data_IF_405227153066
#
_entry.id   IF_405227153066
#
_cell.length_a   1.000
_cell.length_b   1.000
_cell.length_c   1.000
_cell.angle_alpha   90.00
_cell.angle_beta   90.00
_cell.angle_gamma   90.00
#
_symmetry.space_group_name_H-M   'P 1'
#
loop_
_entity.id
_entity.type
_entity.pdbx_description
1 polymer ?
#
# COMPACT_ATOMS: atom_id res chain seq x y z
N UNK A 1 -10.49 -33.36 12.10
CA UNK A 1 -11.16 -32.73 11.74
C UNK A 1 -10.40 -31.18 11.28
N UNK A 2 -10.39 -29.85 10.26
CA UNK A 2 -10.15 -29.11 10.76
C UNK A 2 -10.93 -28.23 11.55
N UNK A 3 -10.54 -27.45 12.54
CA UNK A 3 -11.32 -26.66 12.79
C UNK A 3 -10.85 -25.13 12.38
N UNK A 4 -11.91 -24.30 11.78
CA UNK A 4 -11.60 -23.08 11.51
C UNK A 4 -10.79 -22.42 12.91
N UNK A 5 -9.64 -21.75 11.78
CA UNK A 5 -8.68 -20.67 12.22
C UNK A 5 -9.75 -19.10 12.63
N UNK A 6 -10.92 -19.34 12.30
CA UNK A 6 -11.49 -17.92 12.22
C UNK A 6 -13.19 -18.31 13.02
N UNK A 7 -12.42 -18.15 14.72
CA UNK A 7 -14.18 -18.59 15.63
C UNK A 7 -15.23 -17.40 15.16
N UNK A 8 -15.30 -16.47 14.21
CA UNK A 8 -16.29 -15.61 13.59
C UNK A 8 -15.78 -15.41 12.20
N UNK A 9 -15.67 -16.08 11.47
CA UNK A 9 -15.32 -15.54 9.85
C UNK A 9 -16.09 -14.48 9.36
N UNK A 10 -17.37 -13.84 9.79
CA UNK A 10 -17.94 -12.42 8.90
C UNK A 10 -17.51 -11.21 9.46
N UNK A 11 -17.45 -11.27 10.39
CA UNK A 11 -17.03 -9.92 11.12
C UNK A 11 -15.63 -9.67 10.94
N UNK A 12 -14.45 -10.41 10.74
CA UNK A 12 -12.98 -10.89 10.56
C UNK A 12 -13.08 -9.80 9.12
N UNK A 13 -13.87 -10.54 8.02
CA UNK A 13 -13.86 -10.52 6.71
C UNK A 13 -14.36 -9.05 5.93
N UNK A 14 -15.29 -9.32 6.94
CA UNK A 14 -15.82 -7.46 7.10
C UNK A 14 -14.73 -6.33 7.36
N UNK A 15 -14.11 -6.93 8.50
CA UNK A 15 -13.08 -5.58 9.00
C UNK A 15 -12.52 -5.68 7.80
N UNK A 16 -11.25 -6.76 7.36
CA UNK A 16 -10.69 -6.64 6.26
C UNK A 16 -11.22 -5.59 5.06
N UNK A 17 -12.29 -6.36 4.43
CA UNK A 17 -13.13 -5.43 3.72
C UNK A 17 -12.82 -4.38 3.78
N UNK A 18 -13.55 -3.37 5.08
CA UNK A 18 -13.37 -1.81 5.51
C UNK A 18 -11.82 -1.38 5.28
N UNK A 19 -11.32 -1.94 5.90
CA UNK A 19 -9.81 -1.83 5.57
C UNK A 19 -9.34 -1.52 4.63
N UNK A 20 -9.08 -2.66 4.09
CA UNK A 20 -9.15 -2.93 2.19
C UNK A 20 -9.38 -1.51 1.61
N UNK A 21 -10.40 -1.35 1.59
CA UNK A 21 -11.18 -0.10 0.86
C UNK A 21 -10.60 0.97 1.32
N UNK A 22 -10.52 1.37 2.72
CA UNK A 22 -9.57 2.66 3.36
C UNK A 22 -8.53 3.05 2.68
N UNK A 23 -7.48 1.32 2.60
CA UNK A 23 -6.02 1.44 1.95
C UNK A 23 -6.29 1.80 1.09
N UNK A 24 -7.39 1.16 -0.35
CA UNK A 24 -7.40 1.87 -1.77
C UNK A 24 -8.00 3.01 -1.86
N UNK A 25 -9.00 3.92 -0.99
CA UNK A 25 -9.08 4.95 -1.15
C UNK A 25 -7.75 6.18 -1.16
N UNK A 26 -7.56 6.37 0.23
CA UNK A 26 -6.22 6.78 0.75
C UNK A 26 -4.99 6.79 -0.43
N UNK A 27 -4.56 5.20 -0.83
CA UNK A 27 -3.42 5.35 -2.62
C UNK A 27 -4.13 6.08 -3.39
N UNK A 28 -5.34 6.09 -3.67
CA UNK A 28 -6.04 7.06 -5.08
C UNK A 28 -6.09 8.56 -4.53
N UNK A 29 -6.34 8.61 -3.39
CA UNK A 29 -6.56 9.92 -2.94
C UNK A 29 -5.42 11.24 -2.91
N UNK A 30 -3.75 10.55 -3.35
CA UNK A 30 -2.20 11.06 -3.37
C UNK A 30 -1.63 10.56 -1.73
N UNK A 31 -2.20 9.24 -1.64
CA UNK A 31 -1.30 8.57 -0.48
C UNK A 31 -0.03 8.42 -0.33
N UNK A 32 0.23 8.04 -2.16
CA UNK A 32 1.66 8.22 -2.82
C UNK A 32 2.26 9.23 -2.57
N UNK A 33 2.36 10.27 -3.20
CA UNK A 33 2.50 11.65 -3.03
C UNK A 33 2.76 12.10 -1.40
N UNK A 34 2.27 11.38 -1.03
CA UNK A 34 2.22 11.65 0.92
C UNK A 34 3.18 10.84 1.13
N UNK A 35 3.50 9.48 1.25
CA UNK A 35 4.71 8.45 1.57
C UNK A 35 5.90 9.25 1.27
N UNK A 36 6.13 9.98 -0.49
CA UNK A 36 6.85 9.88 -1.17
C UNK A 36 8.14 11.28 -0.34
N UNK A 37 6.92 12.14 -0.10
CA UNK A 37 7.83 13.27 0.80
C UNK A 37 7.79 13.07 2.52
N UNK A 38 7.61 12.00 2.53
CA UNK A 38 8.03 11.68 3.79
C UNK A 38 9.72 10.96 3.95
N UNK A 39 9.53 9.89 3.04
CA UNK A 39 10.29 9.44 2.64
C UNK A 39 12.07 10.29 1.76
N UNK A 40 11.50 11.52 1.30
CA UNK A 40 12.13 12.24 0.66
C UNK A 40 12.39 11.66 -0.63
N UNK A 41 11.14 11.26 -1.52
CA UNK A 41 11.55 10.79 -2.73
C UNK A 41 11.79 11.91 -3.57
N UNK A 42 12.41 11.75 -4.76
CA UNK A 42 13.09 12.90 -5.84
C UNK A 42 12.56 12.51 -6.83
N UNK A 43 11.53 13.71 -7.43
CA UNK A 43 11.22 13.69 -8.57
C UNK A 43 12.32 13.61 -9.85
N UNK A 44 14.09 13.65 -9.67
CA UNK A 44 14.90 13.08 -10.33
C UNK A 44 14.95 11.55 -10.36
N UNK A 45 14.88 11.07 -11.51
CA UNK A 45 14.59 9.90 -11.89
C UNK A 45 16.09 9.37 -12.39
N UNK A 46 16.63 8.22 -12.32
CA UNK A 46 17.96 8.55 -13.20
C UNK A 46 17.47 7.44 -14.33
N UNK A 47 18.24 8.37 -15.62
CA UNK A 47 17.94 7.76 -17.14
C UNK A 47 18.22 6.52 -16.89
N UNK A 48 19.27 5.34 -16.37
CA UNK A 48 19.33 4.35 -16.47
C UNK A 48 18.69 3.26 -15.70
N UNK A 49 19.00 1.87 -15.52
CA UNK A 49 18.59 1.14 -14.89
C UNK A 49 18.11 1.08 -13.53
N UNK A 50 19.15 2.22 -12.87
CA UNK A 50 19.28 2.67 -11.27
C UNK A 50 17.68 3.27 -11.30
N UNK A 51 17.07 3.65 -11.78
CA UNK A 51 15.26 3.97 -11.75
C UNK A 51 14.55 3.04 -11.00
N UNK A 52 15.11 2.37 -11.32
CA UNK A 52 14.06 0.85 -11.00
C UNK A 52 14.67 0.52 -9.10
N UNK A 53 15.46 1.34 -8.61
CA UNK A 53 15.84 1.35 -7.35
C UNK A 53 15.46 2.85 -6.49
N UNK A 54 15.08 3.74 -7.58
CA UNK A 54 14.22 5.28 -7.01
C UNK A 54 13.28 5.02 -6.26
N UNK A 55 13.40 6.27 -5.18
CA UNK A 55 12.51 5.71 -4.25
C UNK A 55 10.68 5.94 -4.36
N UNK A 56 10.70 6.60 -5.73
CA UNK A 56 9.59 6.95 -6.32
C UNK A 56 9.22 6.04 -6.90
N UNK A 57 9.93 5.00 -7.13
CA UNK A 57 9.64 3.69 -8.19
C UNK A 57 9.42 2.47 -7.08
N UNK A 58 9.81 2.52 -6.21
CA UNK A 58 9.69 1.44 -4.76
C UNK A 58 8.16 1.97 -4.18
N UNK A 59 7.59 2.84 -4.62
CA UNK A 59 6.40 3.68 -3.70
C UNK A 59 5.20 3.29 -4.35
N UNK A 60 5.52 3.05 -5.80
CA UNK A 60 4.19 2.26 -6.54
C UNK A 60 3.31 3.11 -7.21
#
# INVERSE_FOLDING_TARGET
MFKSFFPKPGPFFMSAFVWALIAVIFWQAGGGDWVARLVGASDEVPISAARFWSLDYLIF
#
